data_IF_895856263442
#
_entry.id   IF_895856263442
#
_cell.length_a   1.000
_cell.length_b   1.000
_cell.length_c   1.000
_cell.angle_alpha   90.00
_cell.angle_beta   90.00
_cell.angle_gamma   90.00
#
_symmetry.space_group_name_H-M   'P 1'
#
loop_
_entity.id
_entity.type
_entity.pdbx_description
1 polymer ?
#
# COMPACT_ATOMS: atom_id res chain seq x y z
N UNK A 1 -26.58 -43.78 -34.36
CA UNK A 1 -26.42 -44.02 -33.32
C UNK A 1 -24.87 -43.06 -32.90
N UNK A 2 -25.38 -42.39 -32.16
CA UNK A 2 -23.93 -41.87 -31.49
C UNK A 2 -22.84 -41.10 -31.88
N UNK A 3 -22.81 -39.92 -31.69
CA UNK A 3 -21.13 -39.17 -31.81
C UNK A 3 -20.37 -38.92 -30.61
N UNK A 4 -19.24 -39.01 -30.54
CA UNK A 4 -18.88 -38.40 -29.17
C UNK A 4 -17.49 -37.95 -29.43
N UNK A 5 -16.84 -36.92 -29.96
CA UNK A 5 -15.83 -36.61 -30.57
C UNK A 5 -14.95 -35.85 -28.59
N UNK A 6 -13.82 -36.31 -28.85
CA UNK A 6 -12.93 -35.97 -27.72
C UNK A 6 -12.84 -34.54 -27.50
N UNK A 7 -13.42 -34.19 -26.69
CA UNK A 7 -12.88 -32.55 -26.66
C UNK A 7 -12.09 -32.47 -25.61
N UNK A 8 -10.95 -32.24 -26.05
CA UNK A 8 -9.83 -31.37 -25.18
C UNK A 8 -10.24 -30.28 -24.60
N UNK A 9 -10.04 -30.15 -23.20
CA UNK A 9 -10.15 -29.29 -22.07
C UNK A 9 -9.61 -28.46 -22.14
N UNK A 10 -9.15 -27.33 -22.84
CA UNK A 10 -8.15 -26.14 -22.71
C UNK A 10 -8.37 -25.99 -20.80
N UNK A 11 -7.63 -26.79 -19.93
CA UNK A 11 -7.54 -26.03 -18.67
C UNK A 11 -6.78 -24.49 -18.80
N UNK A 12 -8.44 -23.41 -18.99
CA UNK A 12 -7.77 -22.27 -18.87
C UNK A 12 -7.24 -21.93 -17.78
N UNK A 13 -6.28 -20.62 -17.30
CA UNK A 13 -5.41 -20.41 -16.16
C UNK A 13 -6.70 -19.57 -15.70
N UNK A 14 -7.17 -19.76 -14.46
CA UNK A 14 -8.36 -19.37 -13.81
C UNK A 14 -7.98 -18.26 -13.65
N UNK A 15 -8.46 -16.57 -13.55
CA UNK A 15 -8.07 -15.41 -13.33
C UNK A 15 -7.43 -15.32 -11.99
N UNK A 16 -6.47 -15.33 -11.27
CA UNK A 16 -6.46 -14.73 -9.89
C UNK A 16 -7.37 -14.16 -9.68
N UNK A 17 -8.42 -14.63 -8.88
CA UNK A 17 -9.93 -13.53 -8.06
C UNK A 17 -9.52 -13.80 -6.63
N UNK A 18 -9.22 -11.97 -6.16
CA UNK A 18 -9.24 -12.05 -4.56
C UNK A 18 -10.12 -13.07 -3.94
N UNK A 19 -10.68 -14.61 -3.96
CA UNK A 19 -11.61 -15.23 -3.31
C UNK A 19 -10.26 -16.38 -3.13
N UNK A 20 -9.47 -16.32 -3.71
CA UNK A 20 -8.29 -17.32 -3.27
C UNK A 20 -7.58 -17.07 -2.06
N UNK A 21 -7.63 -15.95 -1.40
CA UNK A 21 -6.96 -16.12 -0.39
C UNK A 21 -7.66 -16.08 0.75
N UNK A 22 -9.23 -16.44 1.27
CA UNK A 22 -9.96 -16.45 1.76
C UNK A 22 -10.55 -17.83 1.63
N UNK A 23 -10.02 -18.63 1.69
CA UNK A 23 -10.58 -20.23 1.51
C UNK A 23 -11.44 -20.50 3.10
N UNK A 24 -11.15 -19.78 3.71
CA UNK A 24 -12.47 -19.59 5.07
C UNK A 24 -13.09 -18.93 5.24
N UNK A 25 -13.64 -18.64 4.74
CA UNK A 25 -14.78 -17.86 4.80
C UNK A 25 -16.09 -17.60 6.37
N UNK A 26 -14.76 -17.67 7.30
CA UNK A 26 -16.00 -17.84 8.78
C UNK A 26 -15.76 -16.49 8.97
N UNK A 27 -16.57 -15.29 9.13
CA UNK A 27 -16.42 -14.19 9.31
C UNK A 27 -16.49 -13.80 11.04
N UNK A 28 -17.25 -15.43 11.30
CA UNK A 28 -16.38 -15.33 12.79
C UNK A 28 -15.19 -15.46 13.72
N UNK A 29 -14.38 -16.35 12.42
CA UNK A 29 -12.93 -16.35 12.40
C UNK A 29 -11.97 -14.56 13.21
N UNK A 30 -12.33 -14.03 11.57
CA UNK A 30 -11.84 -12.77 11.23
C UNK A 30 -12.28 -11.85 12.55
N UNK A 31 -13.74 -11.66 13.27
CA UNK A 31 -13.62 -11.13 14.44
C UNK A 31 -13.06 -11.79 15.79
N UNK A 32 -12.51 -12.96 16.08
CA UNK A 32 -12.09 -13.37 16.93
C UNK A 32 -10.45 -13.47 17.11
N UNK A 33 -10.46 -13.48 15.49
CA UNK A 33 -8.86 -12.49 15.88
C UNK A 33 -9.15 -10.97 15.52
N UNK A 34 -9.69 -10.65 15.72
CA UNK A 34 -9.58 -8.98 15.59
C UNK A 34 -9.46 -8.16 17.24
N UNK A 35 -8.53 -7.83 17.46
CA UNK A 35 -7.86 -7.42 18.56
C UNK A 35 -9.02 -6.26 19.22
N UNK A 36 -9.44 -6.08 20.05
CA UNK A 36 -10.73 -5.19 20.48
C UNK A 36 -9.84 -3.54 20.47
N UNK A 37 -10.49 -2.83 20.37
CA UNK A 37 -9.99 -1.49 20.56
C UNK A 37 -10.20 -0.75 21.76
N UNK A 38 -8.54 -0.83 21.56
CA UNK A 38 -8.52 0.09 23.47
C UNK A 38 -9.26 0.71 23.52
N UNK A 39 -9.61 1.00 24.86
CA UNK A 39 -11.02 2.15 25.37
C UNK A 39 -10.36 2.82 26.29
N UNK A 40 -10.71 4.08 27.02
CA UNK A 40 -10.43 4.63 27.85
C UNK A 40 -9.49 6.02 28.14
N UNK A 41 -9.47 7.11 28.96
CA UNK A 41 -8.65 8.32 29.09
C UNK A 41 -7.51 8.31 28.11
N UNK A 42 -7.15 7.29 28.01
CA UNK A 42 -4.96 7.47 27.71
C UNK A 42 -5.71 7.26 26.10
N UNK A 43 -6.09 6.26 25.52
CA UNK A 43 -6.72 6.45 23.99
C UNK A 43 -7.69 7.38 23.39
N UNK A 44 -8.46 8.07 23.94
CA UNK A 44 -9.15 9.20 23.95
C UNK A 44 -8.11 10.39 23.93
N UNK A 45 -7.18 10.69 24.53
CA UNK A 45 -6.08 11.66 24.40
C UNK A 45 -4.68 11.49 23.60
N UNK A 46 -4.80 10.29 22.83
CA UNK A 46 -3.92 9.85 21.98
C UNK A 46 -4.80 9.94 20.71
N UNK A 47 -5.87 9.51 20.54
CA UNK A 47 -6.53 10.09 19.13
C UNK A 47 -6.82 11.49 19.15
N UNK A 48 -7.27 12.41 20.16
CA UNK A 48 -7.30 13.95 19.80
C UNK A 48 -5.50 14.40 19.58
N UNK A 49 -4.99 13.78 20.56
CA UNK A 49 -3.17 14.28 19.19
C UNK A 49 -2.98 13.59 17.97
N UNK A 50 -3.57 12.36 17.74
CA UNK A 50 -3.04 12.10 16.14
C UNK A 50 -4.23 12.79 14.99
N UNK A 51 -4.74 13.19 15.53
CA UNK A 51 -6.08 14.14 14.47
C UNK A 51 -5.50 15.51 14.96
N UNK A 52 -4.89 15.62 15.65
CA UNK A 52 -4.60 17.43 15.09
C UNK A 52 -3.38 17.97 14.12
N UNK A 53 -3.85 18.90 13.34
CA UNK A 53 -2.92 19.41 12.39
C UNK A 53 -1.15 19.29 12.89
N UNK A 54 -0.83 19.53 13.92
CA UNK A 54 0.62 19.12 14.25
C UNK A 54 0.98 17.76 13.98
N UNK A 55 0.17 17.12 13.88
CA UNK A 55 0.74 15.20 13.89
C UNK A 55 1.06 15.24 12.02
N UNK A 56 0.24 15.87 11.62
CA UNK A 56 0.13 15.88 9.79
C UNK A 56 1.35 16.70 9.38
N UNK A 57 1.33 17.75 10.41
CA UNK A 57 2.39 19.44 9.43
C UNK A 57 3.92 19.26 9.96
N UNK A 58 3.89 18.33 11.42
CA UNK A 58 5.05 18.57 11.78
C UNK A 58 5.65 17.50 12.28
N UNK A 59 5.01 16.75 12.98
CA UNK A 59 5.69 15.41 13.18
C UNK A 59 5.87 13.94 12.34
N UNK A 60 4.80 14.54 11.20
CA UNK A 60 5.12 13.42 10.39
C UNK A 60 6.16 13.91 8.91
N UNK A 61 6.21 15.38 9.11
CA UNK A 61 7.56 15.27 7.92
C UNK A 61 9.12 15.69 8.90
N UNK A 62 8.76 15.56 10.32
CA UNK A 62 10.30 15.40 10.99
C UNK A 62 10.73 14.02 11.61
N UNK A 63 9.24 13.04 11.06
CA UNK A 63 10.16 11.66 11.27
C UNK A 63 10.54 11.30 9.87
N UNK A 64 9.63 11.84 8.61
CA UNK A 64 10.19 11.44 7.72
C UNK A 64 11.65 12.11 6.89
N UNK A 65 12.04 13.18 8.00
CA UNK A 65 13.26 14.04 7.25
C UNK A 65 14.54 12.98 8.31
N UNK A 66 14.19 12.11 9.05
CA UNK A 66 15.39 11.44 10.11
C UNK A 66 15.26 10.27 9.57
N UNK A 67 14.41 9.55 8.54
CA UNK A 67 15.21 8.24 7.70
C UNK A 67 15.95 8.84 6.99
N UNK A 68 15.46 9.70 6.26
CA UNK A 68 16.27 10.40 5.02
C UNK A 68 17.63 10.99 5.69
N UNK A 69 17.96 11.59 6.78
CA UNK A 69 18.91 12.04 7.47
C UNK A 69 19.98 10.81 7.58
N UNK A 70 19.44 9.88 8.46
CA UNK A 70 19.60 8.22 8.74
C UNK A 70 20.25 7.72 7.70
N UNK A 71 19.80 7.74 6.11
CA UNK A 71 20.28 7.25 4.74
C UNK A 71 21.56 8.15 4.31
N UNK A 72 21.17 9.41 4.65
CA UNK A 72 22.43 9.75 4.11
C UNK A 72 23.69 10.07 4.80
N UNK A 73 23.49 9.84 6.21
CA UNK A 73 24.62 9.73 7.06
C UNK A 73 25.45 8.61 6.79
N UNK A 74 25.22 7.26 6.57
CA UNK A 74 25.19 6.05 6.11
C UNK A 74 25.77 5.96 4.26
N UNK A 75 25.60 6.98 3.63
CA UNK A 75 26.36 6.93 2.30
C UNK A 75 25.43 6.57 1.48
N UNK A 76 23.95 6.30 1.83
CA UNK A 76 22.68 6.13 1.10
C UNK A 76 22.32 7.79 0.13
N UNK A 77 22.50 7.60 -0.93
CA UNK A 77 22.64 9.33 -1.44
C UNK A 77 21.12 9.03 -1.82
N UNK A 78 19.91 9.47 -0.55
CA UNK A 78 18.74 8.94 -0.91
C UNK A 78 17.82 10.41 -1.51
N UNK A 79 18.44 11.53 -1.30
CA UNK A 79 17.85 12.92 -1.80
C UNK A 79 17.97 12.79 -3.94
N UNK A 80 19.08 12.32 -3.72
CA UNK A 80 19.38 12.59 -5.31
C UNK A 80 19.11 11.20 -6.22
N UNK A 81 19.05 9.89 -5.29
CA UNK A 81 18.64 8.53 -5.94
C UNK A 81 16.91 8.77 -6.59
N UNK A 82 16.36 9.78 -4.91
CA UNK A 82 14.74 9.90 -5.45
C UNK A 82 14.10 10.95 -6.82
N UNK A 83 15.55 12.02 -6.68
CA UNK A 83 15.27 13.09 -7.73
C UNK A 83 15.58 11.98 -8.83
N UNK A 84 16.82 11.31 -8.86
CA UNK A 84 16.65 10.82 -10.26
C UNK A 84 15.77 9.99 -10.53
N UNK A 85 15.19 9.15 -10.01
CA UNK A 85 13.67 8.20 -10.05
C UNK A 85 12.97 9.18 -10.38
N UNK A 86 12.13 10.60 -10.42
CA UNK A 86 11.72 10.87 -10.51
C UNK A 86 11.97 12.27 -11.42
N UNK A 87 13.01 11.82 -12.10
CA UNK A 87 13.93 12.84 -13.24
C UNK A 87 13.34 12.13 -14.95
N UNK A 88 12.79 10.87 -14.35
CA UNK A 88 12.96 10.08 -15.68
C UNK A 88 11.55 10.52 -16.35
N UNK A 89 11.64 10.69 -17.87
CA UNK A 89 10.49 11.37 -18.59
C UNK A 89 10.14 9.57 -19.15
N UNK A 90 8.54 10.32 -19.23
CA UNK A 90 7.49 9.04 -19.55
C UNK A 90 7.10 7.55 -18.07
N UNK A 91 7.96 7.80 -16.74
CA UNK A 91 7.77 7.02 -16.43
C UNK A 91 6.14 7.25 -15.62
N UNK A 92 5.80 5.74 -15.39
CA UNK A 92 4.19 6.32 -14.49
C UNK A 92 4.42 6.73 -13.75
N UNK A 93 4.85 7.09 -12.76
CA UNK A 93 4.81 7.42 -11.45
C UNK A 93 4.87 9.26 -11.43
N UNK A 94 5.25 9.70 -12.98
CA UNK A 94 5.51 11.16 -13.45
C UNK A 94 3.71 11.54 -13.97
N UNK A 95 3.07 10.54 -14.21
CA UNK A 95 1.78 10.85 -14.87
C UNK A 95 1.13 11.24 -13.64
N UNK A 96 0.12 12.22 -13.30
CA UNK A 96 -0.80 12.34 -12.05
C UNK A 96 -2.24 11.69 -12.82
N UNK A 97 -2.58 11.50 -14.02
CA UNK A 97 -3.65 10.55 -14.68
C UNK A 97 -3.33 9.12 -15.11
N UNK A 98 -2.41 8.89 -14.42
CA UNK A 98 -1.88 7.08 -14.49
C UNK A 98 -1.89 6.61 -12.75
N UNK A 99 -2.99 6.24 -12.68
CA UNK A 99 -3.30 5.45 -11.35
C UNK A 99 -2.81 4.48 -11.78
N UNK A 100 -2.28 3.41 -10.60
CA UNK A 100 -1.54 1.86 -10.55
C UNK A 100 -3.66 1.09 -11.12
N UNK A 101 -3.84 1.77 -11.61
CA UNK A 101 -4.86 1.11 -12.21
C UNK A 101 -4.51 -0.06 -12.43
N UNK A 102 -3.90 -1.14 -12.05
CA UNK A 102 -3.70 -2.56 -12.67
C UNK A 102 -5.14 -2.87 -13.57
N UNK A 103 -5.03 -3.47 -14.95
CA UNK A 103 -5.57 -3.22 -15.91
C UNK A 103 -6.19 -4.78 -15.34
N UNK A 104 -6.76 -4.95 -14.96
CA UNK A 104 -7.44 -5.85 -13.97
C UNK A 104 -9.27 -5.19 -13.01
N UNK A 105 -10.25 -6.25 -13.29
CA UNK A 105 -11.13 -6.20 -13.08
C UNK A 105 -11.21 -6.54 -11.12
N UNK A 106 -9.78 -6.15 -10.85
CA UNK A 106 -9.70 -6.43 -9.27
C UNK A 106 -9.75 -5.13 -8.62
N UNK A 107 -10.55 -4.82 -7.83
CA UNK A 107 -10.64 -3.72 -6.69
C UNK A 107 -9.77 -3.60 -5.64
N UNK A 108 -8.96 -3.18 -5.51
CA UNK A 108 -8.27 -3.03 -4.16
C UNK A 108 -9.01 -2.41 -3.03
N UNK A 109 -8.71 -3.52 -1.64
CA UNK A 109 -9.59 -3.06 -0.69
C UNK A 109 -9.41 -1.29 -0.75
N UNK A 110 -10.63 -0.76 0.34
CA UNK A 110 -10.06 0.53 0.39
C UNK A 110 -8.87 0.92 1.54
N UNK A 111 -8.05 -0.08 2.17
CA UNK A 111 -7.38 -0.07 3.34
C UNK A 111 -6.04 0.56 2.95
N UNK A 112 -6.07 -0.01 1.43
CA UNK A 112 -4.87 0.23 0.90
C UNK A 112 -4.61 2.13 0.28
N UNK A 113 -6.03 2.59 0.22
CA UNK A 113 -6.03 4.09 -0.44
C UNK A 113 -6.43 5.26 0.81
N UNK A 114 -6.11 4.40 2.13
CA UNK A 114 -6.50 5.30 3.14
C UNK A 114 -4.88 5.45 3.47
N UNK A 115 -4.72 7.07 3.98
CA UNK A 115 -3.55 7.37 4.66
C UNK A 115 -2.49 6.04 5.63
N UNK A 116 -1.50 6.00 5.46
CA UNK A 116 -0.88 4.99 6.10
C UNK A 116 0.86 5.49 6.35
N UNK A 117 1.30 5.57 7.56
CA UNK A 117 2.50 6.05 8.01
C UNK A 117 2.67 7.48 7.38
N UNK A 118 3.10 8.06 6.62
CA UNK A 118 3.71 9.14 6.42
C UNK A 118 2.86 9.78 5.53
N UNK A 119 2.21 8.82 4.18
CA UNK A 119 2.02 9.03 2.93
C UNK A 119 0.26 9.15 3.05
N UNK A 120 -0.42 10.52 2.76
CA UNK A 120 -1.58 11.00 2.49
C UNK A 120 -2.73 9.97 1.56
N UNK A 121 -1.86 9.28 0.29
CA UNK A 121 -2.74 8.88 -0.40
C UNK A 121 -2.63 7.39 -0.76
N UNK A 122 -2.24 6.71 1.00
CA UNK A 122 -2.05 5.28 1.18
C UNK A 122 -0.76 4.63 0.77
N UNK A 123 -0.89 3.51 0.65
CA UNK A 123 0.53 2.33 0.50
C UNK A 123 0.73 2.21 -0.76
N UNK A 124 -0.60 2.42 -1.88
CA UNK A 124 -0.52 2.41 -3.31
C UNK A 124 0.29 3.49 -4.26
N UNK A 125 0.10 4.63 -3.39
CA UNK A 125 1.22 6.17 -3.64
C UNK A 125 2.29 5.41 -4.20
N UNK A 126 3.04 6.04 -5.68
CA UNK A 126 4.25 6.19 -6.17
C UNK A 126 5.22 6.64 -5.24
N UNK A 127 4.95 7.89 -4.54
CA UNK A 127 5.74 8.44 -3.24
C UNK A 127 6.28 7.21 -2.46
N UNK A 128 4.93 6.58 -2.13
CA UNK A 128 5.73 5.44 -0.83
C UNK A 128 6.39 4.31 -2.04
N UNK A 129 5.83 4.04 -2.68
CA UNK A 129 6.99 3.21 -3.57
C UNK A 129 8.43 3.34 -3.76
N UNK A 130 8.69 4.38 -4.60
CA UNK A 130 9.59 4.89 -4.36
C UNK A 130 10.69 5.08 -3.47
N UNK A 131 10.22 5.80 -2.10
CA UNK A 131 10.86 5.47 -0.73
C UNK A 131 11.19 3.89 0.06
N UNK A 132 10.34 3.21 -0.17
CA UNK A 132 10.51 1.67 -0.18
C UNK A 132 11.79 1.31 -0.57
N UNK A 133 11.84 1.18 -1.92
CA UNK A 133 12.85 1.07 -3.09
C UNK A 133 14.16 1.62 -2.74
N UNK A 134 14.14 2.96 -2.15
CA UNK A 134 15.37 3.49 -1.11
C UNK A 134 15.76 2.56 0.13
N UNK A 135 14.85 2.65 0.97
CA UNK A 135 15.16 1.58 2.14
C UNK A 135 15.51 0.60 2.11
N UNK A 136 15.23 -0.22 0.77
CA UNK A 136 15.46 -1.91 0.87
C UNK A 136 16.84 -2.34 0.50
N UNK A 137 17.61 -0.61 0.29
CA UNK A 137 18.88 -1.14 -0.26
C UNK A 137 19.86 -0.85 0.47
#
# INVERSE_FOLDING_TARGET
>A
MILAGVLLLLQGASPFTYKQCIRNNDGRRLRELAAEPRAGIGQALLDVALKSPVWAYVLVPQARASIVKTAEENDIPWTKAKTWLKSHKGAPWNDEHRRVEVESEAEYPEYYRRSFHAYEDGNLSYDAAIEQELASR
#
